data_IF_675210622201
#
_entry.id   IF_675210622201
#
_cell.length_a   1.000
_cell.length_b   1.000
_cell.length_c   1.000
_cell.angle_alpha   90.00
_cell.angle_beta   90.00
_cell.angle_gamma   90.00
#
_symmetry.space_group_name_H-M   'P 1'
#
loop_
_entity.id
_entity.type
_entity.pdbx_description
1 polymer ?
#
# COMPACT_ATOMS: atom_id res chain seq x y z
N UNK A 1 9.62 -13.62 -37.05
CA UNK A 1 9.87 -14.41 -35.39
C UNK A 1 10.83 -14.60 -34.83
N UNK A 2 11.90 -14.92 -35.43
CA UNK A 2 13.30 -15.28 -34.33
C UNK A 2 13.59 -13.68 -34.22
N UNK A 3 13.52 -12.30 -35.02
CA UNK A 3 13.91 -11.94 -34.92
C UNK A 3 12.92 -10.18 -33.86
N UNK A 4 11.76 -10.89 -33.72
CA UNK A 4 10.84 -9.97 -32.96
C UNK A 4 10.80 -10.53 -31.32
N UNK A 5 11.13 -12.19 -31.32
CA UNK A 5 11.41 -12.72 -29.63
C UNK A 5 12.97 -11.90 -29.60
N UNK A 6 14.12 -11.92 -30.21
CA UNK A 6 15.11 -11.02 -30.27
C UNK A 6 15.26 -9.72 -29.49
N UNK A 7 14.38 -8.59 -30.20
CA UNK A 7 14.30 -7.45 -29.75
C UNK A 7 13.16 -7.51 -28.48
N UNK A 8 12.13 -8.25 -28.24
CA UNK A 8 11.27 -8.16 -27.18
C UNK A 8 12.16 -8.61 -26.17
N UNK A 9 13.32 -9.70 -26.07
CA UNK A 9 13.87 -9.86 -25.05
C UNK A 9 15.06 -9.05 -24.41
N UNK A 10 15.54 -8.19 -25.86
CA UNK A 10 16.33 -7.35 -25.67
C UNK A 10 15.62 -6.21 -24.94
N UNK A 11 14.09 -5.88 -25.41
CA UNK A 11 13.84 -4.65 -24.78
C UNK A 11 13.16 -5.09 -23.55
N UNK A 12 12.49 -6.67 -22.55
CA UNK A 12 12.42 -6.87 -21.34
C UNK A 12 14.19 -6.78 -20.62
N UNK A 13 15.74 -7.23 -21.03
CA UNK A 13 17.01 -7.21 -20.23
C UNK A 13 16.92 -5.36 -20.07
N UNK A 14 16.69 -4.70 -21.26
CA UNK A 14 17.02 -3.11 -21.21
C UNK A 14 16.43 -2.04 -20.43
N UNK A 15 14.79 -2.86 -19.90
CA UNK A 15 13.28 -2.28 -19.10
C UNK A 15 13.94 -2.77 -18.23
N UNK A 16 14.53 -3.77 -17.75
CA UNK A 16 15.16 -4.75 -16.05
C UNK A 16 16.12 -3.55 -15.54
N UNK A 17 17.08 -2.66 -16.43
CA UNK A 17 18.05 -1.98 -16.49
C UNK A 17 17.24 -0.62 -15.84
N UNK A 18 16.72 0.21 -17.01
CA UNK A 18 15.93 1.32 -17.29
C UNK A 18 14.87 1.49 -15.74
N UNK A 19 14.14 0.21 -15.14
CA UNK A 19 12.94 0.39 -14.22
C UNK A 19 14.09 0.58 -12.84
N UNK A 20 15.04 -0.21 -12.90
CA UNK A 20 16.35 0.03 -11.85
C UNK A 20 16.84 1.24 -11.69
N UNK A 21 17.19 2.24 -12.70
CA UNK A 21 17.64 3.05 -12.43
C UNK A 21 16.58 4.11 -12.25
N UNK A 22 15.45 4.26 -12.79
CA UNK A 22 14.64 4.91 -12.07
C UNK A 22 13.84 4.90 -10.83
N UNK A 23 13.80 3.68 -10.07
CA UNK A 23 14.46 3.34 -8.65
C UNK A 23 15.57 3.97 -7.75
N UNK A 24 16.54 3.54 -8.95
CA UNK A 24 18.07 4.07 -8.11
C UNK A 24 17.82 5.66 -8.24
N UNK A 25 17.63 5.95 -8.68
CA UNK A 25 17.21 7.25 -9.03
C UNK A 25 16.62 8.07 -8.18
N UNK A 26 15.51 7.91 -7.59
CA UNK A 26 14.23 8.29 -6.67
C UNK A 26 15.23 7.55 -5.29
N UNK A 27 15.66 6.43 -5.03
CA UNK A 27 16.67 6.50 -3.77
C UNK A 27 17.81 7.06 -3.44
N UNK A 28 18.46 7.71 -4.65
CA UNK A 28 19.82 8.79 -4.28
C UNK A 28 19.52 9.79 -4.58
N UNK A 29 18.07 10.10 -4.77
CA UNK A 29 17.29 11.78 -4.45
C UNK A 29 16.60 11.95 -3.38
N UNK A 30 16.39 10.80 -2.56
CA UNK A 30 16.10 10.16 -1.31
C UNK A 30 17.21 11.07 -0.49
N UNK A 31 18.16 9.67 -0.51
CA UNK A 31 19.56 10.07 -0.02
C UNK A 31 20.15 11.77 -0.17
N UNK A 32 20.16 11.98 -1.20
CA UNK A 32 20.63 13.56 -1.81
C UNK A 32 19.92 14.56 -0.76
N UNK A 33 18.51 14.25 -0.71
CA UNK A 33 17.82 15.65 0.07
C UNK A 33 17.98 14.85 1.83
N UNK A 34 18.00 14.07 1.92
CA UNK A 34 18.44 13.61 3.67
C UNK A 34 19.52 13.97 4.06
N UNK A 35 20.56 13.33 3.53
CA UNK A 35 22.37 14.40 3.55
C UNK A 35 22.17 15.82 3.83
N UNK A 36 21.02 16.35 2.76
CA UNK A 36 20.85 17.87 3.35
C UNK A 36 20.57 18.73 4.10
N UNK A 37 19.01 17.75 4.40
CA UNK A 37 18.15 18.06 5.63
C UNK A 37 18.98 17.69 7.09
N UNK A 38 20.15 16.78 7.25
CA UNK A 38 20.69 16.23 8.35
C UNK A 38 21.43 17.59 8.44
N UNK A 39 22.66 17.96 7.35
CA UNK A 39 23.45 18.91 7.83
C UNK A 39 23.04 20.28 8.01
N UNK A 40 21.82 20.65 7.34
CA UNK A 40 21.13 21.56 7.87
C UNK A 40 20.45 22.24 9.27
N UNK A 41 20.06 20.41 9.72
CA UNK A 41 19.26 20.43 11.26
C UNK A 41 20.56 20.55 12.04
N UNK A 42 21.45 20.32 11.87
CA UNK A 42 23.02 20.54 12.63
C UNK A 42 23.39 21.86 12.38
N UNK A 43 23.20 22.53 11.67
CA UNK A 43 23.76 23.34 11.59
C UNK A 43 22.74 24.97 12.50
N UNK A 44 21.60 24.55 12.55
CA UNK A 44 20.86 25.20 13.28
C UNK A 44 20.48 24.83 14.45
N UNK A 45 20.92 23.65 14.97
CA UNK A 45 20.30 23.04 16.47
C UNK A 45 20.35 24.17 17.28
N UNK A 46 20.68 24.85 17.64
CA UNK A 46 20.78 25.58 18.88
C UNK A 46 19.72 26.87 18.56
N UNK A 47 19.49 27.20 17.71
CA UNK A 47 18.25 27.99 17.27
C UNK A 47 16.70 27.29 17.27
N UNK A 48 16.74 26.04 17.02
CA UNK A 48 15.46 25.01 16.80
C UNK A 48 15.30 25.19 18.39
N UNK A 49 16.14 24.78 19.00
CA UNK A 49 16.28 23.96 20.24
C UNK A 49 15.63 25.43 21.13
N UNK A 50 15.99 26.11 21.00
CA UNK A 50 15.67 27.64 21.81
C UNK A 50 14.14 28.07 21.49
N UNK A 51 14.23 27.84 19.95
CA UNK A 51 12.76 28.27 19.60
C UNK A 51 11.32 26.95 20.49
N UNK A 52 11.81 26.05 20.39
CA UNK A 52 11.32 25.25 20.96
C UNK A 52 10.82 25.14 22.51
N UNK A 53 11.83 25.90 23.73
CA UNK A 53 11.50 26.05 24.81
C UNK A 53 9.81 26.53 24.93
N UNK A 54 9.34 25.71 25.88
CA UNK A 54 8.37 25.56 25.84
C UNK A 54 7.44 26.75 26.99
N UNK A 55 7.23 27.70 26.15
CA UNK A 55 5.57 28.62 26.97
C UNK A 55 4.69 28.63 26.09
N UNK A 56 4.15 27.10 26.25
CA UNK A 56 2.55 27.12 25.81
C UNK A 56 1.69 28.41 26.53
N UNK A 57 2.17 28.75 27.72
CA UNK A 57 1.37 29.97 28.37
C UNK A 57 1.33 31.40 28.04
N UNK A 58 -0.21 31.72 27.24
CA UNK A 58 -1.12 33.16 27.66
C UNK A 58 -0.99 33.85 26.73
N UNK A 59 -0.44 33.74 25.13
CA UNK A 59 -0.60 34.88 23.78
C UNK A 59 -1.04 34.43 22.93
N UNK A 60 -1.77 33.49 22.43
CA UNK A 60 -1.76 32.79 21.29
C UNK A 60 -3.41 33.26 20.41
N UNK A 61 -3.81 33.87 21.09
CA UNK A 61 -5.76 34.29 20.42
C UNK A 61 -6.13 35.26 20.04
N UNK A 62 -5.51 36.78 19.28
CA UNK A 62 -5.99 37.86 19.14
C UNK A 62 -5.40 38.13 18.02
N UNK A 63 -5.99 37.90 16.93
CA UNK A 63 -5.64 38.39 14.91
C UNK A 63 -7.19 38.95 14.67
N UNK A 64 -6.87 40.17 14.05
CA UNK A 64 -8.07 40.96 13.37
C UNK A 64 -8.77 40.33 11.85
N UNK A 65 -8.18 39.47 11.63
CA UNK A 65 -8.43 38.08 10.43
C UNK A 65 -8.86 37.26 10.25
N UNK A 66 -9.08 36.28 11.48
CA UNK A 66 -9.99 35.43 11.84
C UNK A 66 -11.30 35.36 11.11
N UNK A 67 -12.03 34.62 11.09
CA UNK A 67 -13.15 34.18 11.04
C UNK A 67 -14.22 34.35 12.39
N UNK A 68 -15.04 35.28 12.60
CA UNK A 68 -15.34 35.54 14.29
C UNK A 68 -15.81 34.54 14.79
N UNK A 69 -16.48 33.63 14.02
CA UNK A 69 -16.91 31.74 14.67
C UNK A 69 -15.69 31.32 15.60
N UNK A 70 -14.89 30.93 14.63
CA UNK A 70 -13.59 30.45 14.78
C UNK A 70 -13.34 31.15 15.91
N UNK A 71 -12.95 32.36 16.34
CA UNK A 71 -12.60 33.31 17.25
C UNK A 71 -13.23 32.89 18.77
N UNK A 72 -14.76 32.89 18.67
CA UNK A 72 -15.01 32.97 19.21
C UNK A 72 -15.24 31.29 20.21
N UNK A 73 -15.23 30.31 19.29
CA UNK A 73 -14.60 28.62 19.27
C UNK A 73 -13.63 28.91 20.54
N UNK A 74 -12.51 29.29 19.84
CA UNK A 74 -11.10 29.19 20.01
C UNK A 74 -11.06 29.66 21.20
N UNK A 75 -11.85 31.26 21.74
CA UNK A 75 -11.34 31.90 23.00
C UNK A 75 -12.35 30.75 24.08
N UNK A 76 -13.53 30.03 24.38
CA UNK A 76 -14.19 28.85 24.49
C UNK A 76 -13.36 28.08 24.81
N UNK A 77 -12.49 27.41 23.92
CA UNK A 77 -11.85 26.24 23.63
C UNK A 77 -10.63 26.44 24.77
N UNK A 78 -10.10 27.64 24.55
CA UNK A 78 -9.24 27.98 25.67
C UNK A 78 -9.36 28.60 27.13
N UNK A 79 -10.47 28.94 27.22
CA UNK A 79 -11.28 29.36 28.67
C UNK A 79 -11.44 27.58 29.51
N UNK A 80 -12.28 27.02 28.69
CA UNK A 80 -12.01 26.04 29.05
C UNK A 80 -10.95 25.10 29.32
N UNK A 81 -9.95 25.45 28.14
CA UNK A 81 -8.30 24.50 28.36
C UNK A 81 -7.73 24.81 29.82
N UNK A 82 -8.13 25.91 30.33
CA UNK A 82 -7.13 26.74 31.82
C UNK A 82 -8.16 26.11 32.98
N UNK A 83 -9.57 25.84 32.41
CA UNK A 83 -10.33 25.48 33.47
C UNK A 83 -10.15 23.68 33.45
N UNK A 84 -9.51 22.63 32.83
CA UNK A 84 -9.28 21.76 32.75
C UNK A 84 -10.33 20.80 32.33
N UNK A 85 -11.27 21.23 31.65
CA UNK A 85 -12.11 20.25 31.04
C UNK A 85 -11.84 19.50 30.32
N UNK A 86 -12.36 18.30 30.22
CA UNK A 86 -12.07 17.08 29.68
C UNK A 86 -11.97 16.97 28.12
N UNK A 87 -12.70 17.61 27.11
CA UNK A 87 -12.93 17.69 26.37
C UNK A 87 -11.75 18.63 25.21
N UNK A 88 -10.79 19.43 26.44
CA UNK A 88 -10.42 20.60 25.85
C UNK A 88 -9.09 20.22 26.10
N UNK A 89 -8.92 19.23 27.09
CA UNK A 89 -7.67 18.42 27.96
C UNK A 89 -7.36 17.39 26.46
N UNK A 90 -8.77 16.38 25.73
CA UNK A 90 -8.79 15.95 24.61
C UNK A 90 -7.74 16.31 23.23
N UNK A 91 -8.64 17.21 22.80
CA UNK A 91 -8.25 18.05 21.63
C UNK A 91 -6.57 18.84 21.75
N UNK A 92 -6.07 18.93 23.11
CA UNK A 92 -5.01 19.71 23.22
C UNK A 92 -3.96 18.51 22.86
N UNK A 93 -4.57 16.85 23.56
CA UNK A 93 -3.79 15.79 23.58
C UNK A 93 -3.61 15.31 21.95
N UNK A 94 -4.54 15.39 21.69
CA UNK A 94 -4.33 14.85 20.27
C UNK A 94 -4.16 15.95 19.04
N UNK A 95 -3.40 17.56 19.68
CA UNK A 95 -2.32 17.89 18.67
C UNK A 95 -1.22 16.95 18.45
N UNK A 96 -0.06 17.94 17.37
CA UNK A 96 1.18 16.75 17.69
C UNK A 96 1.87 17.79 18.26
N UNK A 97 3.27 16.87 18.99
CA UNK A 97 3.56 17.35 20.00
C UNK A 97 5.23 17.48 19.19
N UNK A 98 5.80 18.04 19.66
CA UNK A 98 7.69 17.52 19.48
C UNK A 98 7.97 16.18 20.25
N UNK A 99 8.87 15.28 19.46
CA UNK A 99 9.44 13.77 19.62
C UNK A 99 10.64 14.44 20.49
N UNK A 100 11.11 13.80 20.91
CA UNK A 100 12.92 13.58 20.75
C UNK A 100 13.23 13.10 19.27
N UNK A 101 14.35 13.83 19.42
CA UNK A 101 15.00 13.56 18.35
C UNK A 101 14.70 14.23 16.96
N UNK A 102 14.42 15.80 17.59
CA UNK A 102 14.58 16.59 16.34
C UNK A 102 15.78 16.77 15.38
N UNK A 103 16.37 17.19 16.19
CA UNK A 103 18.34 16.99 15.41
C UNK A 103 18.35 16.51 14.42
N UNK A 104 17.65 14.83 14.61
CA UNK A 104 17.81 13.62 14.36
C UNK A 104 16.95 13.24 13.04
N UNK A 105 15.94 14.46 12.70
CA UNK A 105 15.05 14.58 11.71
C UNK A 105 13.47 14.39 11.82
N UNK A 106 13.41 13.49 13.26
CA UNK A 106 11.90 13.80 13.57
C UNK A 106 10.96 14.92 13.46
N UNK A 107 10.93 15.16 12.65
CA UNK A 107 9.81 16.71 12.10
C UNK A 107 8.10 15.96 11.63
N UNK A 108 7.84 14.74 11.97
CA UNK A 108 6.37 14.55 11.47
C UNK A 108 5.74 14.42 12.73
N UNK A 109 5.14 15.56 13.37
CA UNK A 109 4.10 15.56 14.50
C UNK A 109 2.90 15.46 13.83
N UNK A 110 2.33 14.09 13.61
CA UNK A 110 0.66 13.89 13.30
C UNK A 110 -0.29 13.96 14.33
N UNK A 111 0.15 13.98 15.47
CA UNK A 111 -0.52 13.88 16.28
C UNK A 111 -1.77 12.69 16.15
N UNK A 112 -3.03 13.40 17.35
CA UNK A 112 -4.10 12.12 16.96
C UNK A 112 -5.81 12.47 16.66
N UNK A 113 -5.63 11.99 14.78
CA UNK A 113 -6.54 12.15 14.11
C UNK A 113 -7.90 12.15 14.89
N UNK A 114 -7.48 10.41 15.57
CA UNK A 114 -9.08 9.78 15.50
C UNK A 114 -9.62 9.87 17.37
N UNK A 115 -8.46 10.98 18.07
CA UNK A 115 -9.13 11.62 19.41
C UNK A 115 -9.27 13.13 18.48
N UNK A 116 -9.08 13.84 17.87
CA UNK A 116 -9.37 14.76 17.75
C UNK A 116 -10.99 15.34 17.26
N UNK A 117 -11.22 13.99 16.22
CA UNK A 117 -12.41 13.54 15.38
C UNK A 117 -13.58 13.28 16.88
N UNK A 118 -13.19 12.68 17.62
CA UNK A 118 -14.05 11.94 18.70
C UNK A 118 -14.32 12.96 19.53
N UNK A 119 -14.14 13.96 19.41
CA UNK A 119 -14.66 15.62 20.43
C UNK A 119 -15.99 16.09 19.62
N UNK A 120 -17.22 15.65 20.12
CA UNK A 120 -18.24 16.23 19.12
C UNK A 120 -19.26 16.97 20.41
N UNK A 121 -19.95 18.33 19.84
CA UNK A 121 -21.29 19.42 20.52
C UNK A 121 -22.11 18.40 21.53
N UNK A 122 -22.44 17.40 21.25
CA UNK A 122 -23.41 16.58 21.40
C UNK A 122 -23.21 15.85 22.98
N UNK A 123 -22.09 15.03 22.68
CA UNK A 123 -20.91 14.74 24.41
C UNK A 123 -20.59 15.50 25.12
N UNK A 124 -20.27 16.89 24.74
CA UNK A 124 -19.58 17.76 25.54
C UNK A 124 -20.29 18.70 26.02
N UNK A 125 -21.44 19.02 25.72
CA UNK A 125 -22.25 20.35 25.32
C UNK A 125 -21.74 21.35 25.10
N UNK A 126 -20.77 21.39 23.88
CA UNK A 126 -20.15 22.52 23.47
C UNK A 126 -20.77 23.20 22.23
N UNK A 127 -20.17 24.09 21.57
CA UNK A 127 -20.77 24.52 20.59
C UNK A 127 -20.57 24.25 19.35
N UNK A 128 -18.96 23.60 18.91
CA UNK A 128 -18.25 23.12 17.66
C UNK A 128 -18.33 21.69 17.86
N UNK A 129 -17.45 20.95 17.02
CA UNK A 129 -16.82 19.90 17.05
C UNK A 129 -15.43 19.58 16.57
N UNK A 130 -14.61 18.60 16.74
CA UNK A 130 -13.30 18.71 17.25
C UNK A 130 -12.93 18.04 15.62
N UNK A 131 -12.07 19.21 14.80
CA UNK A 131 -11.74 19.40 13.34
C UNK A 131 -10.56 19.20 13.31
N UNK A 132 -9.67 18.49 12.50
CA UNK A 132 -8.23 17.82 12.70
C UNK A 132 -7.82 18.41 10.96
N UNK A 133 -6.44 19.41 11.28
CA UNK A 133 -5.73 19.98 10.29
C UNK A 133 -4.37 19.41 10.43
N UNK A 134 -3.62 18.71 9.47
CA UNK A 134 -2.32 18.68 8.44
C UNK A 134 -1.96 19.82 7.98
N UNK A 135 -0.92 20.80 8.75
CA UNK A 135 0.22 21.52 8.18
C UNK A 135 1.46 21.25 8.28
N UNK A 136 1.62 21.15 6.47
CA UNK A 136 2.94 20.76 5.76
C UNK A 136 3.76 22.54 6.08
N UNK A 137 5.05 22.10 6.50
CA UNK A 137 5.17 23.66 7.00
C UNK A 137 6.86 23.32 6.46
N UNK A 138 7.38 24.31 6.20
CA UNK A 138 8.66 24.39 5.18
C UNK A 138 9.61 25.70 6.41
N UNK A 139 10.81 24.50 6.94
CA UNK A 139 11.72 25.34 7.79
C UNK A 139 12.56 25.72 6.13
N UNK A 140 12.96 26.79 6.34
CA UNK A 140 14.03 28.11 5.10
C UNK A 140 15.20 28.14 5.56
N UNK A 141 16.08 27.93 5.51
CA UNK A 141 17.33 28.40 6.09
C UNK A 141 17.84 29.75 5.56
N UNK A 142 18.62 30.46 6.60
CA UNK A 142 18.70 31.56 6.62
C UNK A 142 19.48 32.06 5.12
N UNK A 143 19.93 31.58 4.54
CA UNK A 143 20.48 31.13 2.79
C UNK A 143 19.90 30.49 1.38
N UNK A 144 18.60 30.37 1.71
CA UNK A 144 17.68 29.84 0.90
C UNK A 144 18.12 28.63 0.12
N UNK A 145 18.96 27.74 0.83
CA UNK A 145 19.37 26.83 0.08
C UNK A 145 19.07 25.32 0.28
N UNK A 146 18.09 25.36 1.28
CA UNK A 146 17.76 24.15 2.22
C UNK A 146 16.37 24.37 2.37
N UNK A 147 15.04 23.63 1.92
CA UNK A 147 13.95 23.60 2.69
C UNK A 147 13.37 22.57 3.33
N UNK A 148 13.34 22.32 4.91
CA UNK A 148 13.26 21.40 5.37
C UNK A 148 11.88 21.20 5.68
N UNK A 149 11.33 19.69 4.80
CA UNK A 149 9.65 20.05 5.03
C UNK A 149 9.53 19.49 6.79
N UNK A 150 8.58 19.38 6.80
CA UNK A 150 7.94 19.19 8.45
C UNK A 150 6.43 19.20 8.57
N UNK A 151 5.49 18.18 8.99
CA UNK A 151 4.59 18.18 9.26
C UNK A 151 3.66 18.16 10.64
N UNK A 152 2.97 19.19 11.15
CA UNK A 152 1.83 19.56 12.53
C UNK A 152 0.60 18.45 12.20
N UNK A 153 0.31 18.11 13.02
CA UNK A 153 -1.31 17.94 13.33
C UNK A 153 -1.51 18.80 14.39
N UNK A 154 -3.10 19.27 13.57
CA UNK A 154 -3.74 20.58 15.06
C UNK A 154 -5.07 19.49 14.99
N UNK A 155 -5.87 20.13 16.44
CA UNK A 155 -7.28 19.91 16.56
C UNK A 155 -7.41 21.07 16.79
N UNK A 156 -8.37 21.49 16.41
CA UNK A 156 -9.44 23.53 16.44
C UNK A 156 -10.47 22.86 16.23
N UNK A 157 -11.17 23.81 17.14
CA UNK A 157 -13.10 23.96 16.58
C UNK A 157 -13.48 23.68 14.78
N UNK A 158 -14.29 22.79 14.90
CA UNK A 158 -15.34 22.96 13.45
C UNK A 158 -15.23 24.51 13.02
N UNK A 159 -15.55 25.41 13.32
CA UNK A 159 -16.22 26.34 12.86
C UNK A 159 -14.46 27.19 12.17
N UNK A 160 -13.38 26.12 12.61
CA UNK A 160 -12.23 27.19 11.49
C UNK A 160 -12.28 26.72 10.23
N UNK A 161 -11.27 27.66 9.57
CA UNK A 161 -11.49 27.15 8.25
C UNK A 161 -9.71 27.20 7.86
N UNK A 162 -9.66 26.25 6.82
CA UNK A 162 -7.83 26.12 6.65
C UNK A 162 -7.00 27.74 6.76
N UNK A 163 -7.77 28.68 6.23
CA UNK A 163 -7.36 30.07 6.44
C UNK A 163 -6.92 30.52 7.17
N UNK A 164 -7.94 30.66 8.02
CA UNK A 164 -8.22 30.58 9.88
C UNK A 164 -6.61 29.64 10.67
N UNK A 165 -6.65 28.44 10.05
CA UNK A 165 -5.24 27.68 10.79
C UNK A 165 -3.98 28.32 10.82
N UNK A 166 -3.86 28.95 9.29
CA UNK A 166 -2.57 29.36 8.92
C UNK A 166 -3.02 30.66 9.19
N UNK A 167 -3.26 31.48 9.29
CA UNK A 167 -3.25 32.22 10.33
C UNK A 167 -2.57 32.56 11.78
N UNK A 168 -3.40 31.70 12.56
CA UNK A 168 -3.31 30.91 13.67
C UNK A 168 -1.64 30.48 13.87
N UNK A 169 -1.15 29.85 12.98
CA UNK A 169 0.37 29.31 12.39
C UNK A 169 0.92 30.17 12.71
N UNK A 170 0.87 31.21 11.82
CA UNK A 170 1.82 32.18 11.55
C UNK A 170 2.18 33.24 12.25
N UNK A 171 0.59 33.71 12.78
CA UNK A 171 0.93 34.95 13.80
C UNK A 171 1.04 34.35 15.22
N UNK A 172 0.77 32.99 16.08
CA UNK A 172 0.32 33.20 16.96
C UNK A 172 1.81 32.16 17.76
N UNK A 173 2.40 31.01 16.83
CA UNK A 173 3.70 30.73 17.58
C UNK A 173 4.89 31.49 17.87
N UNK A 174 4.71 32.44 18.79
CA UNK A 174 5.97 32.99 19.29
C UNK A 174 6.98 32.22 19.55
N UNK A 175 6.67 31.06 19.52
CA UNK A 175 7.56 29.62 20.23
C UNK A 175 8.64 29.91 18.77
N UNK A 176 7.77 30.17 17.55
CA UNK A 176 8.76 30.08 16.41
C UNK A 176 9.41 31.58 15.94
N UNK A 177 9.93 32.81 16.51
CA UNK A 177 10.28 34.21 15.84
C UNK A 177 12.04 33.96 15.98
N UNK A 178 12.67 32.88 15.97
CA UNK A 178 13.95 32.53 15.92
C UNK A 178 14.50 31.46 14.72
N UNK A 179 13.80 31.13 13.64
CA UNK A 179 13.96 30.49 12.51
C UNK A 179 12.39 30.84 11.69
N UNK A 180 13.15 31.02 10.07
CA UNK A 180 11.87 31.25 8.77
C UNK A 180 11.31 30.17 8.39
N UNK A 181 10.27 29.71 9.21
CA UNK A 181 9.26 28.82 8.68
C UNK A 181 8.20 29.59 7.97
N UNK A 182 7.88 29.03 6.88
CA UNK A 182 6.78 28.88 5.70
C UNK A 182 5.42 27.65 5.54
N UNK A 183 4.29 28.26 5.83
CA UNK A 183 3.12 27.48 5.59
C UNK A 183 2.82 26.87 4.59
N UNK A 184 3.28 26.05 3.56
CA UNK A 184 3.02 25.35 2.29
C UNK A 184 1.78 25.15 2.22
N UNK A 185 1.08 24.38 2.99
CA UNK A 185 -0.21 23.65 2.75
C UNK A 185 -1.40 23.08 4.18
N UNK A 186 -1.80 24.06 4.14
CA UNK A 186 -2.89 23.18 5.33
C UNK A 186 -4.27 22.08 4.62
N UNK A 187 -3.80 21.03 5.22
CA UNK A 187 -5.55 19.88 4.80
C UNK A 187 -6.08 20.05 5.82
N UNK A 188 -7.43 20.42 5.52
CA UNK A 188 -8.79 19.85 6.67
C UNK A 188 -9.07 18.11 6.47
N UNK A 189 -8.87 17.39 7.66
CA UNK A 189 -9.61 16.36 7.64
C UNK A 189 -10.69 15.77 7.83
N UNK A 190 -11.99 16.03 7.19
CA UNK A 190 -13.10 15.58 7.96
C UNK A 190 -13.25 14.56 8.44
N UNK A 191 -13.74 13.85 9.14
CA UNK A 191 -14.47 12.42 9.17
C UNK A 191 -15.72 12.53 7.74
N UNK A 192 -15.55 13.39 7.06
CA UNK A 192 -16.90 13.29 6.26
C UNK A 192 -16.83 11.61 5.80
N UNK A 193 -18.03 11.06 6.07
CA UNK A 193 -18.63 10.00 5.08
C UNK A 193 -18.61 10.53 3.63
N UNK A 194 -17.59 10.48 3.17
CA UNK A 194 -17.54 10.26 1.76
C UNK A 194 -18.29 9.60 1.00
N UNK A 195 -19.33 9.67 0.13
CA UNK A 195 -20.56 8.81 -0.37
C UNK A 195 -19.73 7.95 -1.23
N UNK A 196 -19.51 6.60 -0.39
CA UNK A 196 -19.10 5.31 -0.96
C UNK A 196 -19.11 5.50 -2.55
N UNK A 197 -17.79 5.53 -3.33
CA UNK A 197 -17.83 5.28 -4.77
C UNK A 197 -18.62 3.97 -5.05
N UNK A 198 -19.41 4.18 -6.36
CA UNK A 198 -20.39 3.17 -7.00
C UNK A 198 -19.49 2.21 -7.72
N UNK A 199 -17.82 2.03 -7.59
CA UNK A 199 -17.24 1.20 -7.96
C UNK A 199 -16.64 0.21 -6.62
N UNK A 200 -16.27 0.97 -5.54
CA UNK A 200 -16.33 0.14 -4.47
C UNK A 200 -17.47 -0.67 -4.21
N UNK A 201 -19.24 0.05 -4.22
CA UNK A 201 -20.23 -0.91 -4.39
C UNK A 201 -20.01 -1.96 -5.29
N UNK A 202 -19.52 -1.84 -6.62
CA UNK A 202 -19.37 -3.06 -8.00
C UNK A 202 -18.43 -4.03 -7.18
N UNK A 203 -17.16 -3.59 -6.40
CA UNK A 203 -16.22 -4.37 -5.86
C UNK A 203 -16.61 -4.98 -4.85
N UNK A 204 -17.87 -4.98 -3.92
CA UNK A 204 -18.10 -5.57 -2.60
C UNK A 204 -19.48 -6.46 -3.61
N UNK A 205 -19.93 -6.31 -3.91
CA UNK A 205 -20.70 -7.41 -5.14
C UNK A 205 -20.09 -8.34 -6.15
N UNK A 206 -19.26 -8.27 -6.47
CA UNK A 206 -18.31 -9.10 -7.24
C UNK A 206 -17.93 -10.02 -6.12
N UNK A 207 -17.11 -9.28 -4.86
CA UNK A 207 -16.35 -10.54 -4.16
C UNK A 207 -17.49 -11.72 -3.34
N UNK A 208 -18.23 -10.56 -3.30
CA UNK A 208 -20.35 -11.26 -2.49
C UNK A 208 -20.13 -12.23 -3.43
N UNK A 209 -20.48 -12.11 -4.78
CA UNK A 209 -21.00 -12.98 -5.77
C UNK A 209 -19.77 -14.39 -5.60
N UNK A 210 -18.57 -13.74 -5.31
CA UNK A 210 -16.98 -15.16 -5.03
C UNK A 210 -17.56 -15.52 -4.13
N UNK A 211 -17.85 -15.14 -3.02
CA UNK A 211 -18.11 -15.97 -1.59
C UNK A 211 -19.32 -16.79 -1.66
N UNK A 212 -20.41 -16.03 -2.49
CA UNK A 212 -21.51 -17.28 -2.59
C UNK A 212 -21.18 -18.13 -3.08
N UNK A 213 -20.29 -18.24 -4.43
CA UNK A 213 -20.00 -19.10 -5.27
C UNK A 213 -18.95 -20.33 -4.72
N UNK A 214 -18.22 -19.76 -3.53
CA UNK A 214 -17.50 -20.57 -2.81
C UNK A 214 -18.52 -21.11 -1.52
N UNK A 215 -19.06 -20.49 -1.07
CA UNK A 215 -19.87 -21.62 -0.21
C UNK A 215 -21.01 -22.53 -0.63
N UNK A 216 -21.55 -22.47 -1.93
CA UNK A 216 -22.15 -22.86 -2.58
C UNK A 216 -21.22 -24.17 -3.33
N UNK A 217 -20.15 -24.16 -4.00
CA UNK A 217 -19.33 -24.85 -4.32
C UNK A 217 -18.35 -25.72 -3.44
N UNK A 218 -18.34 -25.14 -2.12
CA UNK A 218 -17.77 -26.14 -1.03
C UNK A 218 -18.90 -26.56 -0.39
N UNK A 219 -20.00 -26.22 -0.09
CA UNK A 219 -21.68 -27.15 0.58
C UNK A 219 -21.74 -28.63 -0.66
N UNK A 220 -21.90 -28.19 -1.69
CA UNK A 220 -21.89 -29.56 -2.85
C UNK A 220 -20.61 -30.44 -2.87
N UNK A 221 -19.40 -30.19 -2.44
CA UNK A 221 -18.51 -31.31 -2.34
C UNK A 221 -18.40 -31.65 -0.82
N UNK A 222 -18.70 -31.04 -0.07
CA UNK A 222 -18.72 -31.71 1.24
C UNK A 222 -19.68 -32.79 1.08
N UNK A 223 -21.47 -32.17 0.62
CA UNK A 223 -22.07 -32.93 0.79
C UNK A 223 -23.13 -34.17 -0.16
N UNK A 224 -22.46 -33.75 -1.55
CA UNK A 224 -22.42 -34.70 -2.08
C UNK A 224 -21.23 -35.23 -2.97
N UNK A 225 -20.15 -34.79 -3.07
CA UNK A 225 -19.07 -35.40 -3.92
C UNK A 225 -18.41 -36.47 -2.45
N UNK A 226 -17.88 -35.80 -1.52
CA UNK A 226 -17.46 -36.69 -0.79
C UNK A 226 -18.56 -37.77 0.27
N UNK A 227 -19.50 -37.20 0.58
CA UNK A 227 -20.64 -38.43 1.07
C UNK A 227 -20.63 -39.36 -0.16
N UNK A 228 -21.00 -39.22 -0.96
CA UNK A 228 -20.43 -40.50 -2.63
C UNK A 228 -19.29 -40.98 -2.25
N UNK A 229 -18.15 -40.96 -1.83
CA UNK A 229 -17.19 -41.03 -1.78
C UNK A 229 -17.18 -41.96 -0.75
N UNK A 230 -17.44 -41.65 0.56
CA UNK A 230 -17.59 -42.13 1.80
C UNK A 230 -18.59 -43.89 1.59
N UNK A 231 -19.61 -43.40 0.90
CA UNK A 231 -20.66 -44.48 0.87
C UNK A 231 -20.27 -45.19 -0.22
N UNK A 232 -19.56 -45.34 -1.30
CA UNK A 232 -18.73 -45.97 -2.22
C UNK A 232 -17.46 -47.07 -1.22
N UNK A 233 -17.14 -46.23 -0.15
CA UNK A 233 -15.95 -47.39 0.33
C UNK A 233 -16.63 -48.24 1.52
N UNK A 234 -17.48 -47.86 1.67
CA UNK A 234 -18.08 -48.91 2.97
C UNK A 234 -18.82 -49.66 2.00
N UNK A 235 -18.80 -49.67 0.84
CA UNK A 235 -19.38 -51.45 0.03
C UNK A 235 -18.22 -52.36 -0.07
N UNK A 236 -18.77 -53.45 0.90
CA UNK A 236 -17.72 -54.71 0.94
C UNK A 236 -16.78 -55.39 -0.28
N UNK A 237 -17.31 -54.63 -1.61
CA UNK A 237 -16.54 -55.27 -3.20
C UNK A 237 -15.60 -54.47 -3.25
N UNK A 238 -15.24 -53.19 -2.60
CA UNK A 238 -14.15 -52.26 -2.75
C UNK A 238 -13.05 -52.64 -2.00
N UNK A 239 -12.94 -53.56 -0.53
CA UNK A 239 -11.85 -54.15 -0.13
C UNK A 239 -11.49 -54.93 -0.26
N UNK A 240 -12.43 -55.97 -1.26
CA UNK A 240 -11.86 -57.65 -1.75
C UNK A 240 -10.32 -57.31 -2.73
N UNK A 241 -10.79 -56.53 -3.44
CA UNK A 241 -10.16 -55.77 -4.98
C UNK A 241 -9.29 -54.69 -4.04
N UNK A 242 -8.22 -54.89 -3.86
CA UNK A 242 -7.24 -53.88 -3.28
C UNK A 242 -7.14 -52.82 -4.60
N UNK A 243 -8.00 -52.33 -4.51
CA UNK A 243 -8.31 -51.11 -5.65
C UNK A 243 -7.77 -50.12 -5.02
N UNK A 244 -6.27 -49.54 -5.41
CA UNK A 244 -5.83 -48.15 -5.09
C UNK A 244 -6.96 -47.16 -5.33
N UNK A 245 -7.26 -46.50 -3.83
CA UNK A 245 -8.31 -45.73 -4.12
C UNK A 245 -8.85 -45.19 -5.61
N UNK A 246 -9.07 -45.19 -6.17
CA UNK A 246 -9.84 -44.50 -7.45
C UNK A 246 -10.10 -43.18 -7.23
N UNK A 247 -9.08 -42.58 -7.39
CA UNK A 247 -9.49 -40.80 -7.56
C UNK A 247 -10.49 -40.87 -8.35
N UNK A 248 -11.88 -40.26 -8.07
CA UNK A 248 -13.22 -40.60 -9.07
C UNK A 248 -12.65 -39.56 -10.08
N UNK A 249 -12.26 -40.38 -11.50
CA UNK A 249 -11.87 -40.11 -12.72
C UNK A 249 -12.55 -38.17 -12.59
N UNK A 250 -11.98 -37.29 -12.95
CA UNK A 250 -12.70 -36.24 -13.73
C UNK A 250 -13.44 -36.32 -14.45
N UNK A 251 -13.73 -37.16 -15.18
CA UNK A 251 -14.29 -37.59 -16.88
C UNK A 251 -15.99 -38.19 -16.93
N UNK A 252 -16.41 -38.07 -15.72
CA UNK A 252 -18.18 -38.28 -16.05
C UNK A 252 -18.97 -37.27 -15.19
N UNK A 253 -18.25 -36.16 -14.17
CA UNK A 253 -19.30 -34.82 -14.11
C UNK A 253 -19.53 -33.85 -15.42
N UNK A 254 -20.27 -33.77 -15.04
CA UNK A 254 -21.27 -32.47 -16.21
C UNK A 254 -20.51 -31.25 -16.42
N UNK A 255 -20.24 -30.44 -17.00
CA UNK A 255 -19.44 -29.08 -16.70
C UNK A 255 -19.68 -28.33 -16.05
N UNK A 256 -21.17 -28.38 -15.57
CA UNK A 256 -21.51 -27.16 -14.07
C UNK A 256 -21.17 -27.95 -12.52
N UNK A 257 -20.96 -29.10 -12.98
CA UNK A 257 -20.64 -29.60 -11.41
C UNK A 257 -19.20 -29.54 -11.32
N UNK A 258 -17.89 -29.34 -12.56
CA UNK A 258 -16.45 -29.39 -12.19
C UNK A 258 -16.17 -27.86 -12.28
N UNK A 259 -17.42 -26.78 -12.64
CA UNK A 259 -17.60 -25.57 -12.44
C UNK A 259 -18.00 -25.33 -10.76
N UNK A 260 -18.56 -25.83 -10.49
CA UNK A 260 -19.18 -26.00 -8.85
C UNK A 260 -17.87 -26.22 -8.15
N UNK A 261 -16.90 -27.53 -8.13
CA UNK A 261 -16.10 -28.09 -7.18
C UNK A 261 -14.89 -27.16 -7.59
N UNK A 262 -14.35 -26.03 -8.61
CA UNK A 262 -13.50 -25.16 -8.82
C UNK A 262 -13.48 -23.93 -7.78
N UNK A 263 -14.43 -23.62 -7.91
CA UNK A 263 -14.80 -22.85 -6.08
C UNK A 263 -14.98 -23.36 -4.65
N UNK A 264 -15.05 -25.36 -4.64
CA UNK A 264 -14.84 -25.26 -3.43
C UNK A 264 -13.35 -25.02 -2.31
N UNK A 265 -14.09 -24.55 -1.86
CA UNK A 265 -12.62 -23.92 -0.73
C UNK A 265 -11.71 -25.29 0.15
N UNK A 266 -12.81 -26.04 0.27
CA UNK A 266 -12.19 -27.39 0.82
C UNK A 266 -11.43 -28.57 -0.24
N UNK A 267 -11.75 -28.51 -1.18
CA UNK A 267 -10.61 -28.91 -2.20
C UNK A 267 -9.65 -28.48 -2.55
N UNK A 268 -9.95 -27.20 -2.63
CA UNK A 268 -8.71 -25.67 -3.12
C UNK A 268 -7.52 -26.02 -2.14
N UNK A 269 -8.06 -25.86 -0.66
CA UNK A 269 -7.27 -26.11 0.30
C UNK A 269 -6.51 -27.55 0.88
N UNK A 270 -7.02 -28.27 0.40
CA UNK A 270 -6.36 -29.45 0.57
C UNK A 270 -5.68 -30.09 -0.43
N UNK A 271 -5.57 -29.46 -1.75
CA UNK A 271 -4.41 -29.22 -2.98
C UNK A 271 -3.47 -28.23 -2.53
N UNK A 272 -3.84 -27.24 -1.92
CA UNK A 272 -2.58 -25.71 -1.17
C UNK A 272 -1.58 -26.56 -0.42
N UNK A 273 -2.74 -27.24 0.31
CA UNK A 273 -1.64 -28.03 1.40
C UNK A 273 -1.11 -29.40 1.06
N UNK A 274 -1.30 -29.56 0.01
CA UNK A 274 -0.82 -31.15 -0.43
C UNK A 274 0.59 -30.85 -0.67
N UNK A 275 1.42 -31.92 -0.57
CA UNK A 275 3.37 -31.70 -0.10
C UNK A 275 3.34 -32.59 -1.10
N UNK A 276 2.48 -33.16 -1.86
CA UNK A 276 2.83 -34.46 -2.68
C UNK A 276 3.69 -33.95 -4.11
N UNK A 277 4.67 -34.42 -4.78
CA UNK A 277 5.15 -33.64 -5.93
C UNK A 277 5.57 -35.00 -6.62
N UNK A 278 5.43 -34.26 -8.01
CA UNK A 278 5.12 -34.61 -9.40
C UNK A 278 6.58 -35.09 -9.63
N UNK A 279 6.88 -36.52 -10.18
CA UNK A 279 8.27 -36.86 -10.38
C UNK A 279 9.07 -36.35 -11.07
N UNK A 280 8.36 -35.32 -12.14
CA UNK A 280 9.41 -34.67 -12.55
C UNK A 280 9.21 -33.18 -12.50
N UNK A 281 8.91 -32.55 -11.30
CA UNK A 281 8.87 -31.47 -10.44
C UNK A 281 10.49 -31.33 -10.19
N UNK A 282 10.79 -29.65 -10.42
CA UNK A 282 12.66 -29.36 -9.80
C UNK A 282 12.49 -29.08 -8.43
N UNK A 283 12.46 -30.08 -7.84
CA UNK A 283 12.07 -29.29 -6.14
C UNK A 283 13.08 -28.29 -5.54
N UNK A 284 13.99 -27.70 -5.95
CA UNK A 284 15.26 -27.09 -5.32
C UNK A 284 14.42 -25.79 -6.04
N UNK A 285 13.54 -25.83 -6.92
CA UNK A 285 13.02 -24.12 -7.52
C UNK A 285 11.74 -24.15 -6.58
N UNK A 286 11.28 -24.67 -5.68
CA UNK A 286 10.32 -24.71 -4.48
C UNK A 286 10.85 -23.87 -3.72
N UNK A 287 12.27 -24.32 -3.40
CA UNK A 287 13.27 -23.49 -2.03
C UNK A 287 13.32 -21.88 -2.67
N UNK A 288 13.58 -21.99 -3.90
CA UNK A 288 14.50 -21.04 -4.71
C UNK A 288 13.21 -19.74 -4.41
N UNK A 289 11.72 -20.46 -4.94
CA UNK A 289 10.84 -19.34 -4.92
C UNK A 289 9.90 -19.03 -3.04
N UNK A 290 10.23 -19.87 -2.74
CA UNK A 290 9.70 -19.32 -1.53
C UNK A 290 10.79 -18.40 -0.95
N UNK A 291 12.00 -18.39 -0.54
CA UNK A 291 13.01 -17.22 -0.33
C UNK A 291 12.68 -15.81 -1.31
N UNK A 292 13.07 -16.33 -2.34
CA UNK A 292 12.29 -14.90 -3.00
C UNK A 292 11.17 -14.09 -2.62
N UNK A 293 10.14 -15.02 -2.87
CA UNK A 293 8.61 -14.78 -2.35
C UNK A 293 8.96 -13.76 -0.75
N UNK A 294 9.74 -14.39 0.06
CA UNK A 294 9.77 -13.68 1.63
C UNK A 294 10.71 -12.20 1.33
N UNK A 295 11.70 -12.48 0.68
CA UNK A 295 12.20 -11.54 0.37
C UNK A 295 11.17 -10.43 -0.39
N UNK A 296 10.69 -10.45 -1.15
CA UNK A 296 9.87 -9.63 -2.03
C UNK A 296 9.04 -8.94 -0.93
N UNK A 297 8.28 -9.84 -0.06
CA UNK A 297 7.40 -9.47 1.10
C UNK A 297 7.87 -8.72 1.87
N UNK A 298 9.25 -9.00 2.02
CA UNK A 298 9.93 -8.16 3.58
C UNK A 298 10.30 -7.06 2.64
N UNK A 299 11.00 -6.56 1.76
CA UNK A 299 10.84 -5.23 0.78
C UNK A 299 9.81 -4.47 0.64
N UNK A 300 9.25 -4.67 0.23
CA UNK A 300 7.62 -3.82 -0.35
C UNK A 300 7.10 -3.64 1.53
N UNK A 301 7.05 -4.67 2.49
CA UNK A 301 6.80 -4.04 3.81
C UNK A 301 7.28 -2.65 4.58
N UNK A 302 8.71 -2.82 4.22
CA UNK A 302 9.45 -1.11 4.23
C UNK A 302 9.42 -0.05 3.66
N UNK A 303 9.46 -0.59 2.61
CA UNK A 303 8.89 0.59 0.76
C UNK A 303 7.78 0.94 1.37
N UNK A 304 6.27 0.20 0.84
CA UNK A 304 5.55 1.16 1.60
C UNK A 304 5.52 1.60 3.07
N UNK A 305 6.21 1.53 3.54
CA UNK A 305 5.73 2.01 5.05
C UNK A 305 6.86 3.29 5.06
N UNK A 306 7.83 3.68 4.24
CA UNK A 306 8.55 4.95 4.07
C UNK A 306 8.04 6.38 3.82
N UNK A 307 6.80 6.17 3.48
CA UNK A 307 5.98 7.42 3.50
C UNK A 307 5.08 7.48 4.27
N UNK A 308 5.20 6.61 5.75
CA UNK A 308 4.69 6.67 6.87
C UNK A 308 5.56 7.19 8.49
N UNK A 309 6.66 7.38 7.50
CA UNK A 309 7.61 7.38 8.95
C UNK A 309 7.76 8.57 9.60
N UNK A 310 7.72 8.39 11.05
CA UNK A 310 7.65 9.75 11.60
C UNK A 310 9.40 10.39 11.76
N UNK A 311 10.15 9.66 11.60
CA UNK A 311 11.60 10.49 11.51
C UNK A 311 12.03 9.54 10.07
N UNK A 312 12.71 10.41 9.10
CA UNK A 312 12.93 9.62 7.60
C UNK A 312 14.46 9.77 7.95
N UNK A 313 15.23 10.62 9.23
CA UNK A 313 16.42 10.28 9.03
C UNK A 313 17.28 9.42 9.87
N UNK A 314 16.18 8.56 10.70
CA UNK A 314 16.74 7.40 11.26
C UNK A 314 16.18 6.39 10.46
N UNK A 315 15.29 6.30 9.41
CA UNK A 315 15.40 5.13 8.12
C UNK A 315 17.32 5.18 7.42
N UNK A 316 17.33 6.63 7.11
CA UNK A 316 18.77 6.76 6.27
C UNK A 316 19.55 6.43 7.11
N UNK A 317 19.54 6.43 8.64
CA UNK A 317 20.65 5.82 8.87
C UNK A 317 21.12 4.43 8.78
N UNK A 318 19.55 3.96 9.23
CA UNK A 318 19.12 2.54 9.65
C UNK A 318 19.26 1.59 8.01
N UNK A 319 19.60 2.56 6.90
CA UNK A 319 20.13 2.23 5.34
C UNK A 319 20.90 1.93 5.27
N UNK A 320 22.02 2.98 6.05
CA UNK A 320 23.37 2.25 5.58
C UNK A 320 24.07 0.90 6.35
N UNK A 321 23.01 0.24 7.12
CA UNK A 321 23.37 -0.85 7.50
C UNK A 321 24.05 -2.07 6.82
N UNK A 322 24.36 -2.94 6.84
CA UNK A 322 24.67 -4.00 5.58
C UNK A 322 23.66 -4.94 5.94
N UNK A 323 23.09 -4.99 6.86
CA UNK A 323 21.29 -6.02 6.91
C UNK A 323 20.26 -4.89 6.26
N UNK A 324 20.41 -4.16 6.54
CA UNK A 324 19.04 -3.46 5.68
C UNK A 324 19.41 -3.27 3.76
N UNK A 325 20.91 -3.48 4.07
CA UNK A 325 20.93 -3.35 2.42
C UNK A 325 20.06 -4.64 1.92
N UNK A 326 19.65 -5.81 1.93
CA UNK A 326 18.58 -6.52 1.83
C UNK A 326 17.62 -6.12 1.19
N UNK A 327 16.78 -5.20 2.53
CA UNK A 327 15.50 -4.76 2.38
C UNK A 327 15.51 -3.31 1.12
N UNK A 328 16.43 -3.19 1.21
CA UNK A 328 16.69 -1.86 -0.12
C UNK A 328 16.93 -2.14 -1.28
N UNK A 329 17.44 -3.45 -1.51
CA UNK A 329 18.16 -4.05 -2.68
C UNK A 329 16.76 -5.70 -3.14
N UNK A 330 15.52 -5.04 -2.28
CA UNK A 330 14.51 -6.28 -3.06
C UNK A 330 14.50 -6.38 -4.31
N UNK A 331 14.16 -5.70 -5.02
CA UNK A 331 14.53 -5.63 -6.57
C UNK A 331 15.20 -6.65 -7.56
N UNK A 332 16.18 -6.69 -6.89
CA UNK A 332 17.17 -8.13 -6.59
C UNK A 332 16.74 -9.26 -6.91
N UNK A 333 15.63 -9.87 -5.93
CA UNK A 333 14.77 -10.55 -6.09
C UNK A 333 13.89 -10.90 -7.18
N UNK A 334 13.29 -10.26 -7.93
CA UNK A 334 12.69 -10.27 -8.96
C UNK A 334 13.44 -10.92 -10.42
N UNK A 335 14.51 -11.02 -10.05
CA UNK A 335 15.65 -11.63 -11.21
C UNK A 335 15.61 -12.87 -10.91
N UNK A 336 15.40 -13.43 -9.50
CA UNK A 336 15.31 -14.77 -9.67
C UNK A 336 13.79 -15.49 -10.55
N UNK A 337 12.82 -14.52 -10.44
CA UNK A 337 11.71 -14.95 -10.53
C UNK A 337 11.63 -15.02 -12.31
N UNK A 338 12.36 -14.64 -12.96
CA UNK A 338 12.33 -14.14 -14.37
C UNK A 338 13.54 -15.24 -14.96
N UNK A 339 14.39 -15.64 -13.87
CA UNK A 339 15.28 -16.70 -14.73
C UNK A 339 14.66 -18.08 -13.78
N UNK A 340 13.47 -18.42 -12.93
CA UNK A 340 12.84 -19.80 -12.82
C UNK A 340 11.72 -19.42 -14.21
N UNK A 341 11.67 -18.35 -14.24
CA UNK A 341 10.33 -18.32 -15.38
C UNK A 341 10.88 -18.98 -17.09
N UNK A 342 11.99 -18.02 -16.81
CA UNK A 342 12.73 -18.67 -18.19
C UNK A 342 13.01 -20.59 -18.06
N UNK A 343 13.39 -21.16 -17.39
CA UNK A 343 14.12 -21.78 -17.27
C UNK A 343 12.84 -22.81 -17.26
N UNK A 344 11.51 -22.36 -16.98
CA UNK A 344 10.50 -23.76 -16.99
C UNK A 344 9.81 -23.25 -18.36
N UNK A 345 9.99 -22.16 -18.79
CA UNK A 345 9.50 -22.10 -20.16
C UNK A 345 10.24 -22.76 -21.37
N UNK A 346 11.59 -22.79 -21.06
CA UNK A 346 12.70 -23.84 -21.90
C UNK A 346 12.45 -25.05 -21.68
N UNK A 347 12.46 -25.62 -20.59
CA UNK A 347 12.02 -27.00 -19.84
C UNK A 347 10.74 -27.82 -20.93
N UNK A 348 10.09 -26.95 -20.70
CA UNK A 348 8.08 -26.86 -21.26
C UNK A 348 8.45 -26.77 -22.54
N UNK A 349 9.34 -26.24 -22.83
CA UNK A 349 9.35 -25.94 -24.73
C UNK A 349 10.38 -27.51 -25.24
N UNK A 350 10.93 -27.82 -24.70
CA UNK A 350 11.91 -28.95 -25.38
C UNK A 350 11.36 -30.30 -24.97
N UNK A 351 10.36 -30.84 -23.81
CA UNK A 351 9.56 -31.68 -23.69
C UNK A 351 8.60 -31.71 -25.11
N UNK A 352 8.06 -30.54 -25.21
CA UNK A 352 7.13 -30.12 -26.45
C UNK A 352 7.76 -30.67 -28.00
N UNK A 353 9.07 -30.03 -28.13
CA UNK A 353 9.34 -30.49 -29.29
C UNK A 353 10.05 -32.16 -29.33
N UNK A 354 10.57 -32.33 -28.21
CA UNK A 354 11.11 -33.82 -28.09
C UNK A 354 9.47 -34.58 -28.73
N UNK A 355 8.83 -34.34 -27.83
CA UNK A 355 6.84 -35.06 -28.54
C UNK A 355 6.55 -34.68 -29.73
N UNK A 356 6.63 -33.55 -30.20
CA UNK A 356 6.28 -32.99 -31.16
C UNK A 356 6.77 -33.32 -32.57
N UNK A 357 8.16 -34.19 -32.59
CA UNK A 357 8.98 -34.88 -33.96
C UNK A 357 8.32 -35.79 -33.86
N UNK A 358 7.74 -36.27 -33.38
CA UNK A 358 7.00 -37.66 -34.30
C UNK A 358 5.85 -37.02 -34.77
N UNK A 359 4.88 -36.17 -34.34
CA UNK A 359 3.51 -36.18 -35.08
C UNK A 359 3.92 -35.37 -36.30
N UNK A 360 4.70 -34.12 -36.76
CA UNK A 360 4.90 -33.15 -37.79
C UNK A 360 3.84 -32.04 -37.08
N UNK A 361 3.25 -32.12 -36.08
CA UNK A 361 2.52 -30.70 -35.72
C UNK A 361 3.56 -29.51 -35.41
N UNK A 362 3.33 -28.30 -36.05
CA UNK A 362 3.66 -26.80 -35.62
C UNK A 362 4.02 -26.36 -34.00
N UNK A 363 4.71 -26.10 -33.22
CA UNK A 363 4.16 -25.45 -32.16
C UNK A 363 3.55 -24.56 -31.86
N UNK A 364 2.32 -24.01 -31.31
CA UNK A 364 1.23 -23.77 -31.30
C UNK A 364 2.05 -22.33 -30.27
N UNK A 365 2.97 -21.59 -30.61
CA UNK A 365 3.49 -20.60 -29.50
C UNK A 365 2.21 -19.58 -29.16
N UNK A 366 1.62 -18.64 -29.67
CA UNK A 366 0.18 -18.25 -29.68
C UNK A 366 -0.47 -19.15 -28.11
N UNK A 367 -0.75 -20.17 -28.28
CA UNK A 367 -1.49 -20.70 -27.30
C UNK A 367 -0.82 -20.54 -25.84
N UNK A 368 0.41 -20.81 -25.74
CA UNK A 368 1.23 -21.18 -24.58
C UNK A 368 1.41 -19.36 -23.90
N UNK A 369 1.36 -18.49 -25.00
CA UNK A 369 0.87 -16.97 -24.44
C UNK A 369 -0.28 -16.86 -23.89
N UNK A 370 -1.01 -17.23 -24.67
CA UNK A 370 -3.09 -17.01 -24.42
C UNK A 370 -3.52 -17.82 -23.16
N UNK A 371 -2.68 -19.13 -22.79
CA UNK A 371 -2.64 -19.67 -21.53
C UNK A 371 -2.27 -18.91 -20.54
N UNK A 372 -1.26 -18.56 -20.67
CA UNK A 372 -0.18 -17.79 -19.51
C UNK A 372 -1.16 -16.65 -19.11
N UNK A 373 -1.91 -16.01 -20.38
CA UNK A 373 -2.68 -14.61 -20.01
C UNK A 373 -3.80 -15.02 -19.51
N UNK A 374 -4.63 -15.90 -20.03
CA UNK A 374 -5.39 -16.12 -19.26
C UNK A 374 -5.63 -16.86 -17.71
N UNK A 375 -4.23 -17.51 -17.45
CA UNK A 375 -4.08 -17.66 -16.06
C UNK A 375 -3.66 -16.33 -15.11
N UNK A 376 -2.61 -15.49 -15.34
CA UNK A 376 -2.37 -13.99 -14.74
C UNK A 376 -3.27 -13.51 -14.49
N UNK A 377 -4.22 -12.75 -15.83
CA UNK A 377 -4.87 -11.46 -16.17
C UNK A 377 -5.98 -11.69 -14.78
N UNK A 378 -7.15 -12.71 -14.43
CA UNK A 378 -7.70 -12.61 -13.67
C UNK A 378 -7.55 -12.46 -12.00
N UNK A 379 -6.22 -12.75 -11.44
CA UNK A 379 -5.50 -12.32 -10.43
C UNK A 379 -4.97 -11.03 -10.33
N UNK A 380 -4.94 -10.58 -11.30
CA UNK A 380 -4.05 -8.73 -11.25
C UNK A 380 -5.43 -8.12 -11.10
N UNK A 381 -6.54 -8.50 -12.41
CA UNK A 381 -7.73 -7.99 -12.33
C UNK A 381 -8.79 -7.57 -10.58
N UNK A 382 -8.56 -8.47 -10.42
CA UNK A 382 -8.63 -8.33 -8.82
C UNK A 382 -7.87 -7.83 -7.90
N UNK A 383 -6.69 -7.99 -7.73
CA UNK A 383 -5.85 -7.46 -7.34
C UNK A 383 -6.29 -5.84 -7.26
N UNK A 384 -6.19 -5.22 -8.95
CA UNK A 384 -6.14 -4.47 -9.00
C UNK A 384 -7.53 -3.43 -8.73
N UNK A 385 -8.77 -4.02 -8.48
CA UNK A 385 -10.14 -3.91 -7.82
C UNK A 385 -10.08 -3.45 -6.38
N UNK A 386 -9.53 -4.22 -6.06
CA UNK A 386 -9.06 -4.46 -4.36
C UNK A 386 -8.24 -3.18 -3.92
N UNK A 387 -7.12 -2.81 -4.64
CA UNK A 387 -6.70 -1.79 -4.48
C UNK A 387 -6.61 -0.22 -5.16
N UNK A 388 -7.66 -0.39 -6.13
CA UNK A 388 -8.11 1.32 -6.13
C UNK A 388 -9.71 1.54 -5.85
N UNK A 389 -10.25 0.22 -5.94
CA UNK A 389 -11.74 0.58 -5.80
C UNK A 389 -12.25 0.40 -3.66
N UNK A 390 -11.51 -0.53 -3.22
CA UNK A 390 -12.23 -1.10 -2.09
C UNK A 390 -10.80 -0.40 -1.30
N UNK A 391 -9.54 -0.72 -1.24
CA UNK A 391 -8.60 0.08 -0.04
C UNK A 391 -8.71 1.37 0.05
N UNK A 392 -9.25 2.22 -0.39
CA UNK A 392 -8.92 3.96 -0.42
C UNK A 392 -10.02 4.15 0.47
N UNK A 393 -11.11 3.45 0.86
CA UNK A 393 -11.73 3.37 1.75
C UNK A 393 -12.24 2.43 2.58
N UNK A 394 -11.42 1.99 2.63
CA UNK A 394 -11.27 1.03 3.44
C UNK A 394 -10.57 1.66 5.25
N UNK A 395 -9.77 2.94 4.89
CA UNK A 395 -8.87 3.13 6.14
C UNK A 395 -9.56 4.79 6.06
N UNK A 396 -9.29 5.90 6.98
CA UNK A 396 -9.36 7.18 7.14
C UNK A 396 -8.06 7.42 8.07
N UNK A 397 -8.15 8.44 7.61
CA UNK A 397 -6.79 9.41 8.28
C UNK A 397 -5.59 10.48 7.38
N UNK A 398 -4.87 11.16 8.16
CA UNK A 398 -3.96 11.94 7.65
C UNK A 398 -3.01 11.64 6.72
N UNK A 399 -2.37 10.64 7.56
CA UNK A 399 -1.18 9.71 6.86
C UNK A 399 -1.76 8.84 5.68
N UNK A 400 -3.27 8.18 5.43
CA UNK A 400 -3.65 7.31 4.19
C UNK A 400 -3.98 8.35 3.82
N UNK A 401 -4.62 9.64 3.51
CA UNK A 401 -4.79 10.40 2.05
C UNK A 401 -3.33 11.56 2.21
N UNK A 402 -2.59 11.88 2.70
CA UNK A 402 -1.90 12.88 2.53
C UNK A 402 -0.39 12.34 2.20
N UNK A 403 0.09 10.98 2.39
CA UNK A 403 1.53 9.99 2.18
C UNK A 403 1.55 9.75 1.03
N UNK A 404 0.36 9.20 0.61
CA UNK A 404 1.13 8.41 -1.09
C UNK A 404 0.16 9.46 -2.12
N UNK A 405 0.97 9.99 -3.06
CA UNK A 405 0.17 10.92 -3.94
C UNK A 405 -1.11 9.74 -5.22
N UNK A 406 -1.86 9.66 -4.15
CA UNK A 406 -3.07 9.02 -4.51
C UNK A 406 -3.68 9.54 -5.37
N UNK A 407 -4.34 11.36 -5.30
CA UNK A 407 -4.03 12.08 -6.08
C UNK A 407 -3.37 11.25 -7.75
N UNK A 408 -2.11 11.18 -7.95
CA UNK A 408 -1.62 10.60 -8.93
C UNK A 408 -1.73 9.28 -9.38
N UNK A 409 -2.12 8.10 -8.01
CA UNK A 409 -2.43 6.10 -8.15
C UNK A 409 -3.77 6.82 -8.27
N UNK A 410 -4.40 7.67 -7.98
CA UNK A 410 -6.14 7.76 -8.79
C UNK A 410 -6.03 8.30 -9.76
N UNK A 411 -5.70 9.22 -9.81
CA UNK A 411 -5.43 9.98 -11.82
C UNK A 411 -4.66 8.97 -12.83
N UNK A 412 -3.72 8.66 -12.25
CA UNK A 412 -2.86 8.13 -12.69
C UNK A 412 -2.99 6.41 -13.37
N UNK A 413 -4.36 5.48 -12.54
CA UNK A 413 -4.97 4.67 -13.00
C UNK A 413 -6.17 5.06 -13.61
N UNK A 414 -6.91 5.90 -13.69
CA UNK A 414 -8.06 6.52 -14.34
C UNK A 414 -7.53 6.41 -15.83
N UNK A 415 -6.34 7.28 -16.31
CA UNK A 415 -5.67 7.26 -16.97
C UNK A 415 -5.34 6.09 -17.81
N UNK A 416 -4.54 5.02 -17.14
CA UNK A 416 -3.43 4.53 -17.08
C UNK A 416 -3.87 2.93 -16.65
N UNK A 417 -5.03 2.46 -16.27
CA UNK A 417 -4.99 1.07 -15.88
C UNK A 417 -5.16 0.18 -17.07
N UNK A 418 -5.27 0.34 -18.38
CA UNK A 418 -5.58 -0.07 -19.39
C UNK A 418 -4.23 -1.43 -19.44
N UNK A 419 -2.76 -0.21 -19.65
CA UNK A 419 -1.71 -0.52 -19.29
C UNK A 419 -1.43 -1.54 -18.79
N UNK A 420 -1.69 -2.40 -17.72
CA UNK A 420 -1.49 -3.45 -16.76
C UNK A 420 -2.06 -4.45 -17.52
N UNK A 421 -3.74 -4.29 -18.15
CA UNK A 421 -4.47 -5.18 -18.67
C UNK A 421 -3.49 -5.95 -20.03
N UNK A 422 -2.42 -4.74 -20.68
CA UNK A 422 -1.96 -5.37 -21.60
C UNK A 422 -0.49 -5.73 -21.19
N UNK A 423 0.09 -5.42 -20.13
CA UNK A 423 0.85 -5.90 -19.27
C UNK A 423 1.65 -4.83 -20.37
N UNK A 424 1.79 -3.94 -20.75
CA UNK A 424 2.90 -2.79 -21.30
C UNK A 424 3.10 -1.37 -20.13
N UNK A 425 2.31 -1.71 -18.91
CA UNK A 425 3.02 -0.63 -17.70
C UNK A 425 4.03 0.11 -18.04
N UNK A 426 5.11 -1.14 -17.67
CA UNK A 426 6.68 -0.98 -17.98
C UNK A 426 7.12 -0.40 -19.29
N UNK A 427 6.49 0.26 -20.33
CA UNK A 427 6.64 0.80 -21.63
C UNK A 427 5.50 2.01 -21.88
N UNK A 428 4.38 2.32 -21.08
CA UNK A 428 3.58 3.65 -21.56
C UNK A 428 3.04 4.20 -20.24
N UNK A 429 3.61 5.58 -20.20
CA UNK A 429 3.49 6.08 -18.59
C UNK A 429 4.16 6.05 -17.56
N UNK A 430 5.29 5.32 -17.54
CA UNK A 430 6.03 4.94 -16.32
C UNK A 430 5.82 5.78 -15.01
N UNK A 431 6.05 7.61 -15.51
CA UNK A 431 5.93 8.11 -14.35
C UNK A 431 4.70 7.97 -13.78
N UNK A 432 3.41 7.79 -14.22
CA UNK A 432 2.29 7.81 -13.93
C UNK A 432 1.07 6.34 -14.28
N UNK A 433 2.04 5.32 -13.55
CA UNK A 433 1.21 3.76 -13.83
C UNK A 433 0.28 3.78 -12.47
N UNK A 434 -1.69 3.20 -13.07
CA UNK A 434 -1.60 2.37 -12.28
C UNK A 434 -1.76 1.56 -10.77
N UNK A 435 -0.90 0.89 -11.48
CA UNK A 435 -0.14 -0.04 -10.29
C UNK A 435 1.40 -0.60 -10.88
N UNK A 436 2.38 -0.01 -9.77
CA UNK A 436 3.84 -0.26 -9.69
C UNK A 436 4.35 -1.30 -9.44
N UNK A 437 3.58 -2.31 -8.98
CA UNK A 437 4.44 -3.59 -8.68
C UNK A 437 4.22 -4.84 -9.83
N UNK A 438 3.34 -4.87 -10.38
CA UNK A 438 2.91 -6.13 -11.76
C UNK A 438 3.89 -6.27 -12.42
N UNK A 439 5.32 -5.39 -12.23
CA UNK A 439 6.29 -5.17 -13.48
C UNK A 439 7.43 -6.73 -13.96
#
# INVERSE_FOLDING_TARGET
>A
MKLLIGICLLLVAFRAVNARNVWSQQIENFYHLVGKIEAALQREALEILSSLDLKWHEEIWTNANMSRQCEEDMLKFRKDLFHRENYALHMLDACGKPPSGILTGNLNWPGSYSQCVKVTKEENNITFDGKYFMANLVLTESNNQTNIPMKLGLCVPSSCTENDVILQIENNLFVWSMVNWRVLKVTAYLPEVAPINPWTVAAILICAAICILQLVGTTYDVMVVRHRKAATEKTPEAIANGAKSHEVSPGQEGISCRLLLAFSVYNNIEKLLSTKQSPDSITCLHGIRFLSLTWIVLGHTYYFSLESVDNPLAVFEISKTFTFQVVLETMLAVDTFFLVSGLLMTYLLLIRLEEGIGDGHSIKFGMLYLVRYIRLTPALLFVMMVTTWMLPELFMGPLWHSGQPWDTFESGCWENWWTNILYINNIVHIDHTCIGWPW
#
